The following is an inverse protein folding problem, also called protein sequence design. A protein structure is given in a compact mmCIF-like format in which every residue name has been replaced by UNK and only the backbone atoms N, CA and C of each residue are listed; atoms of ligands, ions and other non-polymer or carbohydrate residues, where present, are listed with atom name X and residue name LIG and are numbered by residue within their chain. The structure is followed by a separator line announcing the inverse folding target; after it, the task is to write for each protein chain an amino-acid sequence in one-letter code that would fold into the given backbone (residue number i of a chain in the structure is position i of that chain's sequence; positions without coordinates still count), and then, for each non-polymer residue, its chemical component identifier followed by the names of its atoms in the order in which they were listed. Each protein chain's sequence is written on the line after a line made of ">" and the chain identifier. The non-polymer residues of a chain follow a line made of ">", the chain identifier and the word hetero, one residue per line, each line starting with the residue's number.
data_IF_081269246129
#
_entry.id   IF_081269246129
#
_cell.length_a   1.000
_cell.length_b   1.000
_cell.length_c   1.000
_cell.angle_alpha   90.00
_cell.angle_beta   90.00
_cell.angle_gamma   90.00
#
_symmetry.space_group_name_H-M   'P 1'
#
loop_
_entity.id
_entity.type
_entity.pdbx_description
1 polymer ?
#
# COMPACT_ATOMS: atom_id res chain seq x y z
N UNK A 1 -46.40 33.70 -0.99
CA UNK A 1 -46.01 32.63 0.27
C UNK A 1 -45.70 34.10 0.71
N UNK A 2 -45.80 33.06 2.17
CA UNK A 2 -45.83 34.76 3.28
C UNK A 2 -43.81 34.80 3.62
N UNK A 3 -43.54 35.72 4.73
CA UNK A 3 -42.16 35.69 4.86
C UNK A 3 -41.69 34.71 5.38
N UNK A 4 -42.29 33.73 5.85
CA UNK A 4 -42.06 32.25 6.59
C UNK A 4 -41.53 31.49 5.70
N UNK A 5 -42.08 31.35 4.88
CA UNK A 5 -41.26 30.13 3.72
C UNK A 5 -40.26 30.44 2.67
N UNK A 6 -39.85 31.34 3.33
CA UNK A 6 -38.63 31.80 2.50
C UNK A 6 -37.15 31.30 3.81
N UNK A 7 -37.59 31.40 5.09
CA UNK A 7 -36.91 30.81 5.86
C UNK A 7 -36.81 29.29 6.03
N UNK A 8 -37.27 28.62 5.33
CA UNK A 8 -37.04 27.25 5.11
C UNK A 8 -36.82 26.54 3.87
N UNK A 9 -36.36 27.67 2.80
CA UNK A 9 -36.16 27.10 1.00
C UNK A 9 -35.12 26.68 0.62
N UNK A 10 -33.92 26.32 2.10
CA UNK A 10 -33.20 25.09 1.67
C UNK A 10 -32.91 24.26 2.72
N UNK A 11 -33.31 24.57 3.89
CA UNK A 11 -33.65 23.76 4.90
C UNK A 11 -34.94 23.91 5.82
N UNK A 12 -35.47 22.58 5.77
CA UNK A 12 -36.88 22.62 6.66
C UNK A 12 -36.35 21.59 7.97
N UNK A 13 -36.08 22.85 8.90
CA UNK A 13 -35.70 23.05 10.13
C UNK A 13 -36.62 23.61 11.11
N UNK A 14 -36.71 23.33 12.35
CA UNK A 14 -37.64 23.68 13.60
C UNK A 14 -37.42 25.19 14.03
N UNK A 15 -36.48 25.58 13.48
CA UNK A 15 -36.12 27.53 13.73
C UNK A 15 -35.86 27.85 12.41
N UNK A 16 -36.47 28.68 11.98
CA UNK A 16 -36.27 29.91 11.04
C UNK A 16 -34.73 30.03 10.88
N UNK A 17 -34.19 30.18 9.59
CA UNK A 17 -32.87 30.92 9.18
C UNK A 17 -32.83 31.94 9.14
N UNK A 18 -31.88 33.22 10.36
CA UNK A 18 -32.03 34.14 10.18
C UNK A 18 -31.77 34.78 8.98
N UNK A 19 -33.00 36.28 8.69
CA UNK A 19 -33.11 36.89 7.80
C UNK A 19 -31.78 37.07 6.92
N UNK A 20 -31.74 37.17 5.68
CA UNK A 20 -30.42 38.12 5.20
C UNK A 20 -30.97 39.36 4.15
N UNK A 21 -30.82 40.50 4.29
CA UNK A 21 -30.61 41.77 3.85
C UNK A 21 -30.45 41.58 2.23
N UNK A 22 -29.54 40.79 1.43
CA UNK A 22 -29.19 40.78 0.19
C UNK A 22 -27.51 41.10 -0.13
N UNK A 23 -27.43 41.94 1.33
CA UNK A 23 -25.82 42.43 1.32
C UNK A 23 -25.12 41.94 1.01
N UNK A 24 -23.59 42.05 0.29
CA UNK A 24 -22.28 40.95 0.44
C UNK A 24 -21.72 40.59 1.97
N UNK A 25 -21.81 41.50 2.95
CA UNK A 25 -21.16 42.07 4.56
C UNK A 25 -21.39 40.70 5.01
N UNK A 26 -23.16 40.09 5.09
CA UNK A 26 -23.39 39.03 5.70
C UNK A 26 -23.88 37.45 4.65
N UNK A 27 -23.27 37.70 3.80
CA UNK A 27 -23.23 36.86 3.08
C UNK A 27 -22.57 35.28 3.45
N UNK A 28 -21.04 35.62 4.39
CA UNK A 28 -20.38 34.39 4.34
C UNK A 28 -20.80 33.64 5.53
N UNK A 29 -21.95 34.78 6.41
CA UNK A 29 -22.17 33.93 7.79
C UNK A 29 -23.65 33.57 7.89
N UNK A 30 -24.21 33.76 6.79
CA UNK A 30 -25.61 33.13 6.22
C UNK A 30 -25.06 31.90 5.73
N UNK A 31 -24.54 31.91 5.21
CA UNK A 31 -23.93 30.11 3.94
C UNK A 31 -23.30 29.76 5.15
N UNK A 32 -22.76 30.18 6.20
CA UNK A 32 -22.23 29.03 7.03
C UNK A 32 -23.53 28.35 7.79
N UNK A 33 -24.48 29.30 8.28
CA UNK A 33 -25.39 28.82 9.07
C UNK A 33 -26.30 28.08 8.13
N UNK A 34 -26.26 27.75 6.82
CA UNK A 34 -27.00 26.89 6.15
C UNK A 34 -26.04 25.69 5.86
N UNK A 35 -24.89 25.97 5.53
CA UNK A 35 -24.02 24.56 5.74
C UNK A 35 -23.78 23.63 6.79
N UNK A 36 -23.91 24.18 7.83
CA UNK A 36 -24.41 23.72 9.06
C UNK A 36 -25.14 22.60 9.14
N UNK A 37 -26.21 22.51 8.17
CA UNK A 37 -27.47 21.46 7.86
C UNK A 37 -26.88 20.44 6.74
N UNK A 38 -26.08 20.91 6.57
CA UNK A 38 -25.62 19.60 5.28
C UNK A 38 -24.63 18.57 5.97
N UNK A 39 -25.33 17.26 5.75
CA UNK A 39 -24.32 16.37 6.06
C UNK A 39 -23.17 16.05 5.51
N UNK A 40 -22.15 15.75 6.97
CA UNK A 40 -21.13 15.84 6.36
C UNK A 40 -20.25 14.42 6.06
N UNK A 41 -19.94 14.82 4.45
CA UNK A 41 -19.65 14.03 4.30
C UNK A 41 -18.04 12.98 4.54
N UNK A 42 -18.25 11.64 4.95
CA UNK A 42 -16.70 10.95 4.92
C UNK A 42 -16.11 11.26 4.06
N UNK A 43 -14.66 11.50 4.24
CA UNK A 43 -13.48 10.55 3.33
C UNK A 43 -14.01 10.11 1.94
N UNK A 44 -13.77 11.05 0.97
CA UNK A 44 -14.41 10.23 -0.53
C UNK A 44 -12.87 9.67 -1.34
N UNK A 45 -13.12 8.22 -1.33
CA UNK A 45 -12.02 7.65 -1.80
C UNK A 45 -12.20 8.10 -3.49
N UNK A 46 -13.59 8.30 -4.20
CA UNK A 46 -13.42 8.44 -5.45
C UNK A 46 -13.63 9.96 -5.74
N UNK A 47 -13.37 11.29 -5.41
CA UNK A 47 -13.54 12.45 -5.60
C UNK A 47 -13.72 12.99 -6.95
N UNK A 48 -13.18 12.32 -8.18
CA UNK A 48 -13.11 12.61 -9.07
C UNK A 48 -15.14 12.29 -9.86
N UNK A 49 -15.17 11.01 -9.50
CA UNK A 49 -16.67 10.53 -9.93
C UNK A 49 -17.65 11.24 -9.29
N UNK A 50 -17.32 11.39 -8.05
CA UNK A 50 -18.17 12.10 -6.90
C UNK A 50 -18.48 13.66 -7.88
N UNK A 51 -17.44 14.40 -7.99
CA UNK A 51 -17.57 16.21 -8.56
C UNK A 51 -18.40 15.60 -10.04
N UNK A 52 -18.05 14.53 -11.26
CA UNK A 52 -18.71 14.35 -12.31
C UNK A 52 -20.13 13.87 -11.95
N UNK A 53 -20.54 13.35 -10.92
CA UNK A 53 -21.76 12.90 -10.52
C UNK A 53 -22.59 14.27 -10.23
N UNK A 54 -22.18 14.80 -8.96
CA UNK A 54 -22.78 16.20 -8.49
C UNK A 54 -23.06 17.30 -9.31
N UNK A 55 -21.88 17.62 -10.31
CA UNK A 55 -22.73 18.38 -11.80
C UNK A 55 -23.30 18.02 -12.64
N UNK A 56 -23.36 16.46 -12.63
CA UNK A 56 -24.47 16.07 -13.47
C UNK A 56 -25.81 16.48 -12.96
N UNK A 57 -25.97 15.96 -11.59
CA UNK A 57 -27.00 16.32 -10.48
C UNK A 57 -27.50 17.22 -10.66
N UNK A 58 -26.70 18.29 -10.25
CA UNK A 58 -27.18 20.48 -10.27
C UNK A 58 -27.76 20.54 -11.93
N UNK A 59 -26.77 19.67 -12.78
CA UNK A 59 -27.59 19.61 -14.10
C UNK A 59 -29.03 19.82 -14.56
N UNK A 60 -29.08 18.55 -13.97
CA UNK A 60 -31.11 17.81 -13.89
C UNK A 60 -31.92 18.93 -12.98
N UNK A 61 -31.58 19.61 -12.24
CA UNK A 61 -32.30 20.33 -11.20
C UNK A 61 -32.18 22.03 -11.57
N UNK A 62 -31.32 22.27 -12.82
CA UNK A 62 -31.60 23.27 -13.85
C UNK A 62 -32.94 23.12 -14.85
N UNK A 63 -33.59 24.51 -14.33
CA UNK A 63 -35.07 25.06 -14.93
C UNK A 63 -34.78 25.62 -16.07
N UNK A 64 -35.70 25.68 -17.20
CA UNK A 64 -35.04 26.63 -18.21
C UNK A 64 -36.67 27.17 -18.39
N UNK A 65 -36.50 28.60 -18.86
CA UNK A 65 -37.62 29.67 -18.93
C UNK A 65 -37.28 30.60 -18.97
N UNK A 66 -37.84 31.66 -20.22
CA UNK A 66 -37.67 33.12 -20.84
C UNK A 66 -36.50 33.12 -21.72
N UNK A 67 -35.75 31.87 -21.80
CA UNK A 67 -34.05 32.27 -23.01
C UNK A 67 -33.18 31.60 -21.91
N UNK A 68 -33.36 31.88 -20.44
CA UNK A 68 -32.59 31.67 -19.07
C UNK A 68 -32.88 30.59 -18.36
N UNK A 69 -32.01 29.74 -18.01
CA UNK A 69 -31.67 28.99 -16.96
C UNK A 69 -31.98 29.34 -15.12
N UNK A 70 -32.37 28.66 -14.42
CA UNK A 70 -32.51 28.92 -13.06
C UNK A 70 -32.24 27.33 -12.50
N UNK A 71 -31.50 27.43 -11.46
CA UNK A 71 -31.44 26.87 -10.37
C UNK A 71 -31.82 27.61 -8.97
N UNK A 72 -33.08 26.22 -8.50
CA UNK A 72 -33.73 26.61 -7.14
C UNK A 72 -35.18 27.52 -7.58
N UNK A 73 -36.29 27.77 -6.80
CA UNK A 73 -37.09 28.27 -6.96
C UNK A 73 -37.43 29.05 -7.52
N UNK A 74 -37.72 29.58 -8.48
CA UNK A 74 -38.01 30.48 -10.15
C UNK A 74 -39.40 31.03 -10.14
N UNK A 75 -40.00 31.58 -9.41
CA UNK A 75 -41.57 32.26 -9.81
C UNK A 75 -41.92 33.26 -10.65
N UNK A 76 -41.42 34.39 -10.54
CA UNK A 76 -41.86 35.16 -11.27
C UNK A 76 -40.79 36.47 -12.61
N UNK A 77 -40.03 37.36 -11.80
CA UNK A 77 -39.12 38.11 -12.58
C UNK A 77 -37.74 37.66 -12.49
N UNK A 78 -37.15 37.77 -11.24
CA UNK A 78 -35.86 37.72 -10.56
C UNK A 78 -35.54 36.56 -9.78
N UNK A 79 -34.51 36.33 -9.71
CA UNK A 79 -33.40 35.69 -8.54
C UNK A 79 -33.34 37.05 -7.56
N UNK A 80 -34.48 37.64 -6.61
CA UNK A 80 -33.72 38.39 -5.61
C UNK A 80 -34.46 37.75 -4.23
N UNK A 81 -34.54 36.58 -3.93
CA UNK A 81 -35.04 36.04 -2.33
C UNK A 81 -36.08 36.58 -1.71
N UNK A 82 -36.93 37.18 -2.91
CA UNK A 82 -38.44 37.88 -2.30
C UNK A 82 -39.44 36.26 -2.36
N UNK A 83 -40.34 36.41 -1.87
CA UNK A 83 -41.58 35.37 -2.01
C UNK A 83 -42.33 35.33 -3.16
N UNK A 84 -42.18 36.87 -4.06
CA UNK A 84 -42.85 37.33 -5.03
C UNK A 84 -42.26 36.79 -6.07
N UNK A 85 -40.93 36.63 -6.16
CA UNK A 85 -39.98 36.44 -7.74
C UNK A 85 -39.24 34.98 -7.27
N UNK A 86 -38.93 34.51 -6.08
CA UNK A 86 -37.88 33.53 -5.73
C UNK A 86 -36.45 33.30 -5.55
N UNK A 87 -36.49 32.35 -4.85
CA UNK A 87 -35.32 32.43 -4.19
C UNK A 87 -34.26 31.51 -5.57
N UNK A 88 -33.61 31.52 -6.09
CA UNK A 88 -32.91 31.16 -7.63
C UNK A 88 -31.54 31.66 -7.57
N UNK A 89 -30.90 30.83 -8.85
CA UNK A 89 -29.46 31.64 -8.83
C UNK A 89 -30.22 31.42 -10.47
N UNK A 90 -29.81 32.50 -11.85
CA UNK A 90 -30.31 33.14 -12.73
C UNK A 90 -29.29 32.61 -14.01
N UNK A 91 -28.80 31.90 -14.75
CA UNK A 91 -27.93 31.67 -15.93
C UNK A 91 -28.50 31.86 -17.04
N UNK A 92 -27.78 33.24 -17.36
CA UNK A 92 -28.54 33.95 -18.26
C UNK A 92 -28.04 33.25 -20.12
N UNK A 93 -29.18 32.53 -21.09
CA UNK A 93 -28.41 32.17 -21.89
C UNK A 93 -29.08 30.93 -21.85
N UNK A 94 -29.04 30.59 -21.34
CA UNK A 94 -29.38 28.96 -20.92
C UNK A 94 -30.94 28.42 -21.00
N UNK A 95 -30.68 27.47 -21.99
CA UNK A 95 -31.73 26.80 -22.44
C UNK A 95 -32.37 25.62 -21.96
N UNK A 96 -32.96 24.95 -22.75
CA UNK A 96 -33.59 23.37 -22.43
C UNK A 96 -32.68 22.39 -23.38
N UNK A 97 -32.18 23.08 -24.28
CA UNK A 97 -31.10 22.43 -25.11
C UNK A 97 -29.59 22.85 -25.32
N UNK A 98 -29.21 23.72 -23.77
CA UNK A 98 -28.09 24.31 -24.02
C UNK A 98 -27.43 24.75 -22.80
N UNK A 99 -26.77 24.21 -22.08
CA UNK A 99 -26.66 24.22 -20.75
C UNK A 99 -24.68 24.93 -20.42
N UNK A 100 -24.58 25.46 -21.60
CA UNK A 100 -23.14 25.71 -21.69
C UNK A 100 -23.12 27.02 -20.55
N UNK A 101 -24.44 28.05 -20.17
CA UNK A 101 -23.99 29.00 -19.67
C UNK A 101 -23.82 28.45 -17.96
N UNK A 102 -23.90 27.07 -17.65
CA UNK A 102 -24.02 26.79 -16.69
C UNK A 102 -22.46 26.39 -16.48
N UNK A 103 -22.48 25.26 -17.47
CA UNK A 103 -20.98 25.00 -17.22
C UNK A 103 -19.55 25.70 -17.24
N UNK A 104 -19.77 26.95 -17.91
CA UNK A 104 -19.16 27.75 -17.82
C UNK A 104 -18.47 28.91 -16.73
N UNK A 105 -19.56 28.70 -15.83
CA UNK A 105 -19.37 29.21 -14.63
C UNK A 105 -18.03 28.90 -13.80
N UNK A 106 -17.72 29.81 -13.20
CA UNK A 106 -16.01 29.25 -12.97
C UNK A 106 -16.17 28.13 -11.61
N UNK A 107 -16.80 28.04 -11.13
CA UNK A 107 -17.25 26.99 -10.18
C UNK A 107 -17.16 25.96 -10.68
N UNK A 108 -18.05 25.65 -11.41
CA UNK A 108 -18.26 24.33 -12.20
C UNK A 108 -16.69 24.40 -13.09
N UNK A 109 -16.45 24.65 -13.89
CA UNK A 109 -15.22 25.08 -15.07
C UNK A 109 -13.85 24.63 -13.59
N UNK A 110 -14.07 24.70 -12.14
CA UNK A 110 -12.69 24.66 -11.85
C UNK A 110 -12.80 23.41 -11.14
N UNK A 111 -14.18 22.75 -10.84
CA UNK A 111 -14.71 21.63 -10.13
C UNK A 111 -14.07 20.56 -11.09
N UNK A 112 -14.86 20.31 -12.53
CA UNK A 112 -14.59 19.69 -13.61
C UNK A 112 -12.86 19.83 -13.86
N UNK A 113 -12.11 20.36 -13.59
CA UNK A 113 -10.69 21.00 -13.74
C UNK A 113 -10.00 20.04 -12.94
N UNK A 114 -10.42 20.24 -11.82
CA UNK A 114 -9.96 19.37 -10.01
C UNK A 114 -10.35 18.02 -10.98
N UNK A 115 -11.51 17.79 -11.16
CA UNK A 115 -12.13 15.98 -11.61
C UNK A 115 -10.64 15.36 -12.42
N UNK A 116 -10.23 16.07 -14.07
CA UNK A 116 -9.91 16.15 -14.93
C UNK A 116 -8.36 15.76 -14.44
N UNK A 117 -7.68 16.49 -13.52
CA UNK A 117 -6.30 16.51 -12.84
C UNK A 117 -6.09 15.18 -11.93
N UNK A 118 -6.86 14.73 -11.27
CA UNK A 118 -6.82 13.93 -10.00
C UNK A 118 -7.18 12.78 -11.02
N UNK A 119 -7.96 12.88 -12.04
CA UNK A 119 -7.70 11.40 -12.85
C UNK A 119 -6.43 11.17 -13.82
N UNK A 120 -5.84 12.16 -14.40
CA UNK A 120 -4.91 12.01 -14.47
C UNK A 120 -3.66 11.62 -13.61
N UNK A 121 -3.56 12.50 -12.65
CA UNK A 121 -3.01 11.39 -11.61
C UNK A 121 -2.92 9.95 -10.98
N UNK A 122 -4.05 9.59 -11.04
CA UNK A 122 -4.41 8.29 -10.91
C UNK A 122 -3.76 7.36 -11.61
N UNK A 123 -4.27 7.83 -13.13
CA UNK A 123 -3.81 7.11 -14.11
C UNK A 123 -2.36 7.25 -14.56
N UNK A 124 -1.40 8.08 -13.97
CA UNK A 124 -0.20 7.93 -14.06
C UNK A 124 0.71 7.42 -13.24
N UNK A 125 0.16 7.43 -11.47
CA UNK A 125 0.18 6.08 -10.65
C UNK A 125 0.26 5.05 -10.40
N UNK A 126 -0.88 4.07 -11.42
CA UNK A 126 -0.93 3.23 -11.81
C UNK A 126 -0.01 2.54 -13.08
N UNK A 127 0.15 3.66 -14.03
CA UNK A 127 1.15 3.78 -15.40
C UNK A 127 2.94 3.26 -14.64
N UNK A 128 2.61 4.03 -13.59
CA UNK A 128 4.57 4.34 -13.10
C UNK A 128 4.72 2.74 -12.22
N UNK A 129 3.59 2.36 -11.05
CA UNK A 129 3.34 1.39 -10.71
C UNK A 129 3.51 0.01 -11.63
N UNK A 130 2.94 -0.12 -12.83
CA UNK A 130 3.28 -0.84 -13.57
C UNK A 130 4.87 -1.32 -14.09
N UNK A 131 5.28 -0.46 -14.36
CA UNK A 131 6.63 0.00 -14.57
C UNK A 131 7.32 -0.35 -14.04
N UNK A 132 7.31 0.03 -12.83
CA UNK A 132 8.04 -0.34 -11.68
C UNK A 132 8.08 -1.64 -11.54
N UNK A 133 6.97 -2.31 -11.45
CA UNK A 133 6.83 -4.13 -11.69
C UNK A 133 6.87 -4.87 -12.54
N UNK A 134 7.57 -4.01 -14.27
CA UNK A 134 8.02 -4.79 -15.09
C UNK A 134 10.05 -4.34 -15.07
N UNK A 135 10.31 -3.30 -14.20
CA UNK A 135 11.37 -3.38 -14.05
C UNK A 135 12.03 -4.08 -13.40
N UNK A 136 11.54 -4.34 -12.46
CA UNK A 136 11.73 -5.47 -11.38
C UNK A 136 11.80 -6.87 -12.06
N UNK A 137 10.60 -7.13 -12.73
CA UNK A 137 10.91 -8.58 -13.26
C UNK A 137 11.90 -8.49 -14.34
N UNK A 138 12.13 -7.70 -14.85
CA UNK A 138 13.24 -7.57 -15.86
C UNK A 138 14.88 -7.99 -15.33
N UNK A 139 14.77 -7.08 -14.58
CA UNK A 139 15.96 -6.92 -13.07
C UNK A 139 16.41 -8.62 -12.54
N UNK A 140 15.18 -8.69 -11.98
CA UNK A 140 15.28 -10.74 -12.14
C UNK A 140 15.33 -11.34 -13.30
N UNK A 141 15.27 -11.41 -14.07
CA UNK A 141 15.41 -11.73 -14.89
C UNK A 141 16.81 -11.83 -15.55
N UNK A 142 17.43 -10.92 -15.79
CA UNK A 142 18.86 -10.43 -15.85
C UNK A 142 20.10 -10.78 -14.77
N UNK A 143 19.90 -11.09 -13.50
CA UNK A 143 20.52 -11.94 -12.54
C UNK A 143 20.56 -13.00 -12.71
N UNK A 144 18.85 -13.82 -13.20
CA UNK A 144 18.91 -15.27 -13.60
C UNK A 144 19.80 -15.39 -15.53
N UNK A 145 19.97 -14.51 -15.72
CA UNK A 145 20.71 -14.86 -17.24
C UNK A 145 22.17 -14.63 -17.01
N UNK A 146 22.61 -13.96 -15.94
CA UNK A 146 23.86 -14.02 -15.94
C UNK A 146 24.77 -15.03 -14.82
N UNK A 147 23.76 -15.32 -14.07
CA UNK A 147 24.23 -16.67 -13.51
C UNK A 147 24.55 -17.93 -14.15
N UNK A 148 23.38 -18.44 -15.40
CA UNK A 148 23.35 -18.69 -16.40
C UNK A 148 24.33 -19.06 -17.51
N UNK A 149 25.12 -17.72 -17.64
CA UNK A 149 26.42 -17.46 -18.78
C UNK A 149 27.67 -17.79 -17.73
N UNK A 150 27.27 -17.72 -16.53
CA UNK A 150 28.51 -17.93 -15.37
C UNK A 150 28.79 -19.46 -15.02
N UNK A 151 27.39 -20.15 -15.20
CA UNK A 151 27.44 -21.78 -15.38
C UNK A 151 28.14 -22.03 -16.38
N UNK A 152 28.02 -21.28 -17.56
CA UNK A 152 28.13 -21.89 -18.99
C UNK A 152 30.07 -21.64 -19.29
N UNK A 153 30.50 -20.47 -18.42
CA UNK A 153 31.84 -20.30 -18.91
C UNK A 153 32.82 -20.95 -17.86
N UNK A 154 32.69 -22.05 -16.85
CA UNK A 154 33.29 -22.76 -15.93
C UNK A 154 33.75 -24.00 -16.84
N UNK A 155 35.05 -23.77 -17.68
CA UNK A 155 35.79 -24.96 -18.73
C UNK A 155 35.15 -26.49 -18.05
N UNK A 156 34.51 -27.29 -18.65
CA UNK A 156 34.79 -28.35 -18.25
C UNK A 156 36.25 -29.04 -18.49
N UNK A 157 36.78 -28.78 -17.25
CA UNK A 157 38.23 -29.33 -16.79
C UNK A 157 38.06 -30.40 -16.35
N UNK A 158 38.02 -31.77 -17.02
CA UNK A 158 38.47 -33.24 -16.29
C UNK A 158 38.55 -33.03 -15.10
N UNK A 159 37.90 -34.27 -14.01
CA UNK A 159 38.06 -35.61 -13.41
C UNK A 159 38.03 -34.70 -12.12
N UNK A 160 36.90 -35.33 -11.36
CA UNK A 160 36.26 -34.57 -9.64
C UNK A 160 37.61 -35.20 -9.09
N UNK A 161 38.15 -33.74 -8.09
CA UNK A 161 38.81 -34.00 -7.05
C UNK A 161 37.43 -33.26 -6.25
N UNK A 162 37.17 -34.21 -4.93
CA UNK A 162 36.44 -34.52 -3.90
C UNK A 162 36.45 -33.34 -3.01
N UNK A 163 37.62 -31.51 -3.20
CA UNK A 163 37.40 -30.76 -2.71
C UNK A 163 36.45 -29.59 -3.00
N UNK A 164 36.06 -29.77 -4.50
CA UNK A 164 35.78 -28.35 -4.90
C UNK A 164 34.17 -28.42 -5.26
N UNK A 165 33.43 -29.51 -4.83
CA UNK A 165 32.42 -30.17 -4.84
C UNK A 165 31.66 -29.21 -2.98
N UNK A 166 32.13 -29.67 -2.74
CA UNK A 166 31.49 -28.42 -1.20
C UNK A 166 31.50 -27.26 -0.47
N UNK A 167 32.16 -26.71 -1.64
CA UNK A 167 32.40 -24.95 -1.67
C UNK A 167 31.12 -24.81 -2.94
N UNK A 168 31.28 -25.36 -3.46
CA UNK A 168 30.29 -25.13 -4.68
C UNK A 168 28.84 -25.75 -4.55
N UNK A 169 28.35 -26.44 -3.39
CA UNK A 169 27.14 -26.81 -2.92
C UNK A 169 26.68 -26.02 -2.39
N UNK A 170 27.91 -25.04 -0.94
CA UNK A 170 27.36 -24.07 -0.14
C UNK A 170 27.11 -22.91 -0.74
N UNK A 171 27.81 -22.63 -1.78
CA UNK A 171 27.59 -21.27 -2.74
C UNK A 171 26.55 -21.38 -3.51
N UNK A 172 25.55 -22.38 -4.05
CA UNK A 172 24.77 -22.62 -4.55
C UNK A 172 23.65 -22.69 -3.54
N UNK A 173 23.97 -22.97 -2.20
CA UNK A 173 22.50 -23.18 -1.14
C UNK A 173 22.24 -21.52 -1.12
N UNK A 174 23.41 -21.00 -0.25
CA UNK A 174 23.30 -19.50 0.01
C UNK A 174 22.58 -18.41 -0.80
N UNK A 175 22.42 -18.36 -2.20
CA UNK A 175 22.33 -17.76 -2.89
C UNK A 175 20.77 -17.71 -3.13
N UNK A 176 20.30 -19.50 -3.15
CA UNK A 176 18.85 -19.89 -3.72
C UNK A 176 17.96 -19.61 -2.12
N UNK A 177 18.80 -19.19 -0.83
CA UNK A 177 18.17 -18.56 0.53
C UNK A 177 17.74 -16.89 0.32
N UNK A 178 18.88 -16.42 -0.02
CA UNK A 178 19.09 -15.05 0.00
C UNK A 178 18.06 -14.12 -1.24
N UNK A 179 17.99 -15.40 -2.08
CA UNK A 179 16.32 -15.02 -3.10
C UNK A 179 15.10 -14.77 -2.49
N UNK A 180 15.03 -15.62 -1.05
CA UNK A 180 13.47 -15.49 -0.73
C UNK A 180 13.45 -14.12 0.51
N UNK A 181 12.26 -13.60 -0.17
CA UNK A 181 12.12 -12.48 0.63
C UNK A 181 11.12 -12.52 1.36
N UNK A 182 10.48 -13.34 1.73
CA UNK A 182 9.08 -13.47 2.38
C UNK A 182 9.70 -14.83 3.64
N UNK A 183 9.18 -13.90 4.57
CA UNK A 183 9.58 -14.82 5.83
C UNK A 183 8.67 -15.83 6.16
N UNK A 184 7.67 -16.16 5.74
CA UNK A 184 7.02 -17.73 5.46
C UNK A 184 7.60 -18.41 4.61
N UNK A 185 8.25 -18.21 3.50
CA UNK A 185 8.69 -19.00 2.34
C UNK A 185 10.48 -19.22 2.61
N UNK A 186 11.41 -18.71 3.51
CA UNK A 186 12.22 -18.88 4.36
C UNK A 186 11.69 -19.89 5.39
N UNK A 187 11.07 -19.99 6.31
CA UNK A 187 11.09 -20.46 7.45
C UNK A 187 10.17 -22.25 6.84
N UNK A 188 10.02 -22.41 6.02
CA UNK A 188 9.85 -23.75 5.22
C UNK A 188 10.99 -24.33 4.59
N UNK A 189 12.29 -23.40 4.13
CA UNK A 189 13.17 -24.40 4.07
C UNK A 189 14.39 -24.40 5.10
N UNK A 190 14.79 -25.65 6.13
CA UNK A 190 15.42 -26.20 6.32
C UNK A 190 17.24 -25.93 6.62
N UNK A 191 17.41 -25.10 5.11
CA UNK A 191 18.86 -24.90 4.59
C UNK A 191 18.66 -23.85 4.71
N UNK A 192 17.48 -22.70 5.04
CA UNK A 192 17.76 -21.22 4.98
C UNK A 192 17.23 -21.09 6.43
N UNK A 193 17.69 -19.54 6.86
CA UNK A 193 17.39 -19.24 8.13
C UNK A 193 17.04 -17.75 7.96
N UNK A 194 15.96 -17.66 8.49
CA UNK A 194 15.47 -16.17 8.51
C UNK A 194 15.67 -14.79 9.24
N UNK A 195 16.15 -14.23 9.54
CA UNK A 195 16.80 -13.14 10.11
C UNK A 195 16.18 -11.87 10.51
N UNK A 196 15.05 -11.58 10.01
CA UNK A 196 14.15 -10.28 10.39
C UNK A 196 13.58 -10.67 10.88
N UNK A 197 12.79 -9.00 11.28
CA UNK A 197 11.35 -9.53 11.99
C UNK A 197 10.07 -10.25 11.80
N UNK A 198 9.74 -10.80 12.18
CA UNK A 198 7.98 -11.24 11.75
C UNK A 198 6.93 -10.21 10.95
N UNK A 199 6.66 -10.84 9.52
CA UNK A 199 5.35 -10.38 8.95
C UNK A 199 6.24 -9.36 8.09
N UNK A 200 7.86 -8.92 8.21
CA UNK A 200 8.21 -7.46 7.17
C UNK A 200 8.92 -8.51 5.80
N UNK A 201 8.21 -8.18 4.57
CA UNK A 201 9.66 -8.88 3.56
C UNK A 201 10.46 -8.07 2.73
N UNK A 202 11.25 -8.38 3.32
CA UNK A 202 13.19 -8.13 2.64
C UNK A 202 14.16 -9.31 2.75
N UNK A 203 15.07 -8.63 2.29
CA UNK A 203 16.06 -9.44 2.42
C UNK A 203 17.28 -10.21 3.38
N UNK A 204 16.40 -11.05 4.36
CA UNK A 204 16.96 -11.77 5.44
C UNK A 204 16.78 -12.81 5.35
N UNK A 205 16.31 -13.67 4.30
CA UNK A 205 16.74 -15.09 4.58
C UNK A 205 17.97 -15.59 4.32
N UNK A 206 18.83 -15.79 4.70
CA UNK A 206 20.07 -16.70 4.65
C UNK A 206 20.11 -17.97 4.70
N UNK A 207 21.67 -19.10 4.19
CA UNK A 207 21.74 -20.08 4.63
C UNK A 207 21.98 -20.43 5.65
N UNK A 208 21.52 -21.50 6.57
CA UNK A 208 21.87 -21.97 7.50
C UNK A 208 22.72 -23.03 7.79
N UNK A 209 23.79 -21.92 8.10
CA UNK A 209 25.29 -23.31 8.41
C UNK A 209 25.19 -23.84 9.36
N UNK A 210 24.14 -24.19 10.53
CA UNK A 210 24.38 -25.47 10.88
C UNK A 210 23.25 -26.53 10.33
N UNK A 211 22.60 -26.41 9.05
CA UNK A 211 21.93 -27.28 8.66
C UNK A 211 22.66 -27.92 7.57
N UNK A 212 24.08 -27.27 6.90
CA UNK A 212 24.62 -27.97 5.91
C UNK A 212 25.51 -28.93 6.47
N UNK A 213 25.83 -29.24 8.04
CA UNK A 213 26.90 -30.46 8.96
C UNK A 213 25.50 -31.81 9.01
N UNK A 214 24.32 -31.60 9.12
CA UNK A 214 23.23 -32.68 8.78
C UNK A 214 23.28 -33.39 7.63
N UNK A 215 23.54 -33.09 6.45
CA UNK A 215 23.58 -34.18 5.77
C UNK A 215 24.83 -34.63 4.99
N UNK A 216 25.90 -35.01 6.54
CA UNK A 216 26.60 -35.51 5.90
C UNK A 216 26.69 -37.39 6.83
N UNK A 217 25.90 -37.62 7.24
CA UNK A 217 25.20 -38.81 8.52
C UNK A 217 24.54 -39.73 7.64
N UNK A 218 23.89 -39.58 6.41
CA UNK A 218 23.25 -40.93 5.77
C UNK A 218 23.87 -41.19 4.40
N UNK A 219 25.41 -42.15 4.67
CA UNK A 219 25.15 -43.35 3.83
C UNK A 219 26.64 -44.43 4.14
N UNK A 220 27.09 -45.09 4.86
CA UNK A 220 28.40 -45.98 4.68
C UNK A 220 28.67 -46.69 6.11
N UNK A 221 28.08 -47.92 6.29
CA UNK A 221 28.28 -48.65 7.45
C UNK A 221 29.75 -49.16 7.10
N UNK A 222 30.62 -49.10 8.06
CA UNK A 222 32.17 -49.93 7.96
C UNK A 222 33.24 -49.19 9.06
N UNK A 223 33.09 -50.29 10.12
CA UNK A 223 34.12 -49.98 11.02
C UNK A 223 35.49 -48.84 10.61
N UNK A 224 35.97 -48.77 12.07
CA UNK A 224 37.07 -48.57 12.42
C UNK A 224 37.81 -46.72 13.44
N UNK A 225 37.95 -46.67 13.89
CA UNK A 225 38.88 -45.30 14.63
C UNK A 225 39.68 -44.14 13.90
N UNK A 226 39.82 -43.33 14.61
CA UNK A 226 39.85 -42.60 15.97
C UNK A 226 39.46 -41.17 15.61
N UNK A 227 39.43 -40.76 16.87
CA UNK A 227 39.09 -39.45 17.39
C UNK A 227 40.06 -38.34 18.07
N UNK A 228 39.53 -37.17 17.54
CA UNK A 228 41.09 -36.47 18.07
C UNK A 228 40.12 -36.27 19.44
N UNK A 229 41.03 -35.99 20.46
CA UNK A 229 40.61 -35.78 22.02
C UNK A 229 40.73 -34.70 22.16
N UNK A 230 39.58 -33.92 22.98
CA UNK A 230 39.72 -32.93 23.95
C UNK A 230 40.45 -33.18 25.08
N UNK A 231 41.41 -32.48 25.50
CA UNK A 231 42.45 -32.90 26.73
C UNK A 231 41.86 -32.45 28.07
N UNK A 232 41.82 -33.65 28.94
CA UNK A 232 41.90 -33.19 30.05
C UNK A 232 42.07 -35.07 30.65
N UNK A 233 41.71 -35.83 30.10
CA UNK A 233 41.11 -37.73 30.75
C UNK A 233 42.25 -38.37 30.37
N UNK A 234 43.45 -37.73 29.45
CA UNK A 234 44.43 -38.79 29.20
C UNK A 234 45.35 -39.52 29.77
N UNK A 235 44.66 -39.33 31.34
CA UNK A 235 46.43 -39.52 32.21
C UNK A 235 45.96 -40.71 32.62
N UNK A 236 44.60 -41.25 32.77
CA UNK A 236 44.02 -42.64 33.65
C UNK A 236 43.47 -43.68 32.85
N UNK A 237 43.32 -43.66 31.39
CA UNK A 237 42.66 -44.45 30.68
C UNK A 237 41.49 -44.92 30.82
N UNK A 238 41.38 -46.24 31.01
CA UNK A 238 39.55 -47.07 31.26
C UNK A 238 39.37 -46.83 32.42
N UNK A 239 40.33 -46.38 33.82
CA UNK A 239 40.00 -46.94 35.24
C UNK A 239 39.61 -45.82 35.64
N UNK A 240 37.62 -46.03 35.69
CA UNK A 240 37.46 -45.00 36.29
C UNK A 240 37.21 -44.91 37.81
N UNK A 241 37.89 -45.54 39.03
CA UNK A 241 37.75 -46.11 39.90
C UNK A 241 38.97 -44.31 40.28
N UNK A 242 40.04 -44.05 39.61
CA UNK A 242 40.95 -43.02 39.64
C UNK A 242 40.82 -41.64 38.88
N UNK A 243 39.83 -41.52 37.57
CA UNK A 243 39.31 -40.88 37.12
C UNK A 243 38.35 -40.04 38.43
N UNK A 244 37.93 -40.77 39.77
CA UNK A 244 36.94 -40.46 40.47
C UNK A 244 37.68 -39.86 41.83
N UNK A 245 38.93 -40.48 41.90
CA UNK A 245 39.60 -39.38 43.39
C UNK A 245 39.90 -38.30 42.97
N UNK A 246 40.47 -37.52 42.16
CA UNK A 246 40.77 -36.53 41.69
C UNK A 246 39.81 -35.31 41.86
N UNK A 247 38.74 -35.75 42.42
CA UNK A 247 37.59 -34.60 42.36
C UNK A 247 37.48 -34.21 43.73
N UNK A 248 38.50 -34.48 44.59
CA UNK A 248 38.88 -34.25 45.71
C UNK A 248 39.38 -32.36 45.85
N UNK A 249 40.44 -32.22 44.63
CA UNK A 249 40.35 -30.72 44.37
C UNK A 249 39.55 -29.34 43.61
N UNK A 250 38.53 -29.39 44.07
CA UNK A 250 37.78 -27.97 43.40
C UNK A 250 37.20 -28.01 41.71
N UNK A 251 37.52 -28.80 40.82
CA UNK A 251 36.80 -28.52 39.66
C UNK A 251 35.83 -29.74 39.35
N UNK A 252 34.26 -29.56 39.34
CA UNK A 252 33.41 -30.42 39.13
C UNK A 252 33.73 -30.74 37.54
N UNK A 253 34.35 -31.83 36.58
CA UNK A 253 33.71 -32.03 35.24
C UNK A 253 33.39 -33.55 35.46
N UNK A 254 32.08 -33.39 34.61
CA UNK A 254 31.64 -35.06 34.43
C UNK A 254 32.56 -35.87 33.47
N UNK A 255 33.07 -36.95 33.89
CA UNK A 255 34.03 -37.97 32.80
C UNK A 255 32.53 -38.31 32.01
N UNK A 256 32.52 -38.41 30.95
CA UNK A 256 31.19 -39.24 29.73
C UNK A 256 32.22 -40.37 29.23
#
# INVERSE_FOLDING_TARGET
>A
MTSGELATTCVNRRTALGNWNGQQDEASDKLKEILQHCQKTSAIGDVESTIGRTITDLRSELYASGGNGYLGAYLKTNCDGSSANGTCVKYTGLTQTDSTAFDKTAWVAKLNSVATALQRNRQAAEQAKHLANNLEAELLASYGKAIEVRMRKSPATTAPSAETSKEEISAKQKVKCEAIQKAADCKTKTECKWNGADGKDGKHCKLNTTATEQEKTQTGTGETATGTAATGCARHETDKTDCEKDKADGEKKSCI
#
